data_IF_204739185894
#
_entry.id   IF_204739185894
#
_cell.length_a   1.000
_cell.length_b   1.000
_cell.length_c   1.000
_cell.angle_alpha   90.00
_cell.angle_beta   90.00
_cell.angle_gamma   90.00
#
_symmetry.space_group_name_H-M   'P 1'
#
loop_
_entity.id
_entity.type
_entity.pdbx_description
1 polymer ?
#
# COMPACT_ATOMS: atom_id res chain seq x y z
N UNK A 1 0.14 14.76 -14.38
CA UNK A 1 -1.25 15.27 -14.40
C UNK A 1 -1.93 14.23 -14.93
N UNK A 2 -3.60 14.38 -14.50
CA UNK A 2 -4.35 13.13 -14.33
C UNK A 2 -4.52 12.69 -15.83
N UNK A 3 -4.29 11.26 -16.27
CA UNK A 3 -5.13 10.85 -17.54
C UNK A 3 -6.42 10.93 -17.67
N UNK A 4 -6.81 11.06 -19.20
CA UNK A 4 -8.41 11.20 -19.67
C UNK A 4 -9.03 10.34 -18.59
N UNK A 5 -8.76 8.64 -18.48
CA UNK A 5 -9.39 7.97 -17.57
C UNK A 5 -10.08 8.88 -16.20
N UNK A 6 -8.71 8.99 -15.97
CA UNK A 6 -8.78 9.17 -14.06
C UNK A 6 -9.30 11.59 -13.72
N UNK A 7 -9.26 11.63 -15.36
CA UNK A 7 -10.09 13.13 -15.18
C UNK A 7 -11.76 12.94 -14.99
N UNK A 8 -11.97 11.63 -15.47
CA UNK A 8 -13.64 11.79 -15.25
C UNK A 8 -14.22 11.39 -14.21
N UNK A 9 -13.02 10.96 -12.92
CA UNK A 9 -13.58 10.52 -11.32
C UNK A 9 -14.13 11.51 -10.75
N UNK A 10 -15.29 11.37 -9.91
CA UNK A 10 -15.30 11.98 -8.94
C UNK A 10 -14.28 12.30 -7.60
N UNK A 11 -13.48 13.39 -7.60
CA UNK A 11 -12.66 13.28 -6.36
C UNK A 11 -12.98 12.62 -4.74
N UNK A 12 -13.01 11.33 -4.49
CA UNK A 12 -12.72 10.70 -3.02
C UNK A 12 -11.96 10.05 -2.50
N UNK A 13 -11.66 10.05 -1.33
CA UNK A 13 -11.00 8.87 -0.49
C UNK A 13 -11.75 8.09 0.02
N UNK A 14 -11.76 6.79 -0.59
CA UNK A 14 -12.30 5.29 0.11
C UNK A 14 -11.49 4.54 1.07
N UNK A 15 -11.82 4.59 2.22
CA UNK A 15 -11.32 3.94 3.69
C UNK A 15 -11.94 2.60 3.94
N UNK A 16 -11.00 1.47 3.49
CA UNK A 16 -11.35 0.30 3.67
C UNK A 16 -11.29 -0.05 5.42
N UNK A 17 -12.59 -0.30 5.79
CA UNK A 17 -12.58 -0.26 7.67
C UNK A 17 -12.71 -2.15 7.76
N UNK A 18 -11.33 -2.64 8.36
CA UNK A 18 -11.52 -4.17 7.93
C UNK A 18 -11.81 -4.85 8.85
N UNK A 19 -12.10 -4.56 10.35
CA UNK A 19 -13.15 -4.83 11.34
C UNK A 19 -14.71 -4.66 11.04
N UNK A 20 -15.25 -4.13 9.97
CA UNK A 20 -16.43 -3.45 9.66
C UNK A 20 -17.17 -4.58 8.55
N UNK A 21 -16.20 -4.75 7.56
CA UNK A 21 -16.47 -5.61 6.35
C UNK A 21 -17.00 -3.92 5.39
N UNK A 22 -16.82 -2.62 5.50
CA UNK A 22 -17.28 -1.77 5.24
C UNK A 22 -16.06 -0.93 4.37
N UNK A 23 -16.75 0.01 3.30
CA UNK A 23 -15.80 1.08 3.22
C UNK A 23 -16.33 2.19 3.32
N UNK A 24 -15.67 3.86 4.02
CA UNK A 24 -16.29 4.71 4.30
C UNK A 24 -15.70 5.73 3.28
N UNK A 25 -16.59 6.80 2.26
CA UNK A 25 -16.24 7.76 1.45
C UNK A 25 -16.16 9.12 1.85
N UNK A 26 -14.72 9.72 2.06
CA UNK A 26 -15.16 10.92 2.00
C UNK A 26 -14.59 12.48 0.95
N UNK A 27 -15.21 13.12 1.33
CA UNK A 27 -15.18 14.22 0.43
C UNK A 27 -13.73 14.91 0.75
N UNK A 28 -12.70 14.85 -0.13
CA UNK A 28 -11.46 15.48 0.05
C UNK A 28 -11.35 16.74 0.33
N UNK A 29 -12.16 18.04 0.25
CA UNK A 29 -12.38 19.20 -0.02
C UNK A 29 -13.13 19.69 1.54
N UNK A 30 -13.96 18.55 1.83
CA UNK A 30 -14.62 19.10 2.99
C UNK A 30 -14.26 18.41 4.15
N UNK A 31 -13.82 17.27 4.12
CA UNK A 31 -13.20 16.34 5.22
C UNK A 31 -14.41 15.95 5.75
N UNK A 32 -15.28 15.34 5.33
CA UNK A 32 -16.66 14.64 5.76
C UNK A 32 -16.36 13.65 5.32
N UNK A 33 -17.23 12.57 6.08
CA UNK A 33 -17.10 10.82 5.80
C UNK A 33 -18.86 11.03 4.94
N UNK A 34 -18.94 11.11 3.43
CA UNK A 34 -20.10 11.15 3.01
C UNK A 34 -21.25 9.92 3.00
N UNK A 35 -20.85 8.72 3.00
CA UNK A 35 -21.24 7.67 3.52
C UNK A 35 -20.59 6.65 3.59
N UNK A 36 -21.01 5.39 4.45
CA UNK A 36 -20.04 4.42 4.25
C UNK A 36 -21.15 2.89 4.11
N UNK A 37 -20.41 2.08 3.27
CA UNK A 37 -21.16 1.29 2.49
C UNK A 37 -20.73 -0.30 2.52
N UNK A 38 -21.33 -1.55 2.69
CA UNK A 38 -20.81 -2.31 3.19
C UNK A 38 -20.11 -3.35 2.20
N UNK A 39 -18.87 -4.02 2.03
CA UNK A 39 -18.92 -4.52 1.09
C UNK A 39 -18.42 -6.06 1.24
N UNK A 40 -17.08 -6.53 1.42
CA UNK A 40 -17.04 -8.24 2.07
C UNK A 40 -16.31 -8.23 3.36
N UNK A 41 -15.89 -9.24 4.08
CA UNK A 41 -15.20 -9.01 5.38
C UNK A 41 -13.79 -9.07 5.53
N UNK A 42 -13.45 -8.62 6.16
CA UNK A 42 -11.71 -7.83 5.99
C UNK A 42 -11.37 -7.24 5.03
N UNK A 43 -11.97 -6.16 4.48
CA UNK A 43 -11.23 -5.50 3.68
C UNK A 43 -10.05 -4.88 3.48
N UNK A 44 -8.64 -4.75 3.11
CA UNK A 44 -7.94 -4.30 3.00
C UNK A 44 -7.02 -3.20 2.29
N UNK A 45 -7.38 -3.07 1.19
CA UNK A 45 -7.00 -2.02 0.67
C UNK A 45 -7.83 -1.82 -0.83
N UNK A 46 -7.78 -0.34 -1.15
CA UNK A 46 -8.70 -0.10 -2.69
C UNK A 46 -7.93 0.58 -3.24
N UNK A 47 -7.86 -0.79 -4.59
CA UNK A 47 -6.74 -0.54 -5.46
C UNK A 47 -7.75 0.04 -7.08
N UNK A 48 -7.19 0.91 -7.72
CA UNK A 48 -7.17 1.06 -9.08
C UNK A 48 -7.00 0.34 -9.86
N UNK A 49 -7.68 -0.04 -10.49
CA UNK A 49 -7.65 -0.79 -11.66
C UNK A 49 -6.53 -0.23 -13.11
N UNK A 50 -5.79 -1.13 -13.79
CA UNK A 50 -4.25 -0.72 -14.46
C UNK A 50 -5.20 0.30 -15.76
N UNK A 51 -6.03 0.14 -16.15
CA UNK A 51 -6.92 1.06 -16.78
C UNK A 51 -7.75 2.64 -16.45
N UNK A 52 -7.73 2.81 -14.80
CA UNK A 52 -8.24 3.25 -13.85
C UNK A 52 -9.79 3.69 -13.95
N UNK A 53 -10.15 2.03 -14.51
CA UNK A 53 -12.07 2.43 -15.06
C UNK A 53 -12.73 2.22 -13.60
N UNK A 54 -11.62 1.42 -12.89
CA UNK A 54 -12.77 0.47 -11.33
C UNK A 54 -11.21 0.58 -10.55
N UNK A 55 -12.46 1.04 -9.13
CA UNK A 55 -11.93 0.76 -7.83
C UNK A 55 -11.75 -0.44 -7.29
N UNK A 56 -11.03 -1.06 -6.94
CA UNK A 56 -11.36 -2.62 -6.33
C UNK A 56 -11.21 -2.99 -4.98
N UNK A 57 -12.12 -2.96 -4.30
CA UNK A 57 -11.70 -2.94 -2.75
C UNK A 57 -11.59 -4.44 -2.79
N UNK A 58 -10.64 -4.95 -1.92
CA UNK A 58 -9.68 -6.33 -1.75
C UNK A 58 -10.85 -6.67 -0.20
N UNK A 59 -11.33 -7.52 -0.61
CA UNK A 59 -11.93 -8.45 0.49
C UNK A 59 -11.39 -9.55 0.99
N UNK A 60 -10.46 -9.55 1.82
CA UNK A 60 -9.59 -10.68 2.12
C UNK A 60 -10.18 -11.55 2.36
N UNK A 61 -10.48 -11.83 3.33
CA UNK A 61 -11.45 -12.87 3.80
C UNK A 61 -12.88 -13.04 3.32
N UNK A 62 -13.49 -12.04 3.11
CA UNK A 62 -15.16 -12.26 2.43
C UNK A 62 -14.65 -12.78 0.92
N UNK A 63 -13.54 -13.27 0.39
CA UNK A 63 -12.54 -13.84 -1.17
C UNK A 63 -13.95 -13.59 -1.94
N UNK A 64 -13.38 -11.96 -2.04
CA UNK A 64 -14.07 -11.29 -2.93
C UNK A 64 -13.58 -9.64 -3.55
N UNK A 65 -13.83 -9.42 -4.64
CA UNK A 65 -13.37 -7.75 -4.83
C UNK A 65 -14.35 -7.01 -5.16
N UNK A 66 -15.12 -5.88 -4.81
CA UNK A 66 -15.82 -5.32 -4.58
C UNK A 66 -15.78 -4.00 -5.81
N UNK A 67 -16.35 -3.43 -7.04
CA UNK A 67 -15.95 -2.75 -7.62
C UNK A 67 -16.69 -1.11 -6.85
N UNK A 68 -15.81 -0.27 -7.69
CA UNK A 68 -16.61 1.13 -7.08
C UNK A 68 -16.04 1.37 -8.53
N UNK A 69 -17.03 2.19 -8.98
CA UNK A 69 -17.30 2.94 -10.35
C UNK A 69 -16.60 4.58 -9.93
N UNK A 70 -15.51 5.00 -10.68
CA UNK A 70 -14.52 6.11 -10.06
C UNK A 70 -15.54 7.48 -11.06
N UNK A 71 -16.64 7.33 -11.71
CA UNK A 71 -17.25 8.51 -12.43
C UNK A 71 -18.35 8.82 -11.51
N UNK A 72 -19.16 8.04 -10.89
CA UNK A 72 -20.08 8.05 -9.82
C UNK A 72 -20.33 8.12 -8.37
N UNK A 73 -18.73 7.62 -8.11
CA UNK A 73 -18.35 6.89 -6.81
C UNK A 73 -19.28 6.14 -6.24
N UNK A 74 -19.38 4.70 -6.86
CA UNK A 74 -20.61 3.79 -6.31
C UNK A 74 -20.59 2.50 -6.76
N UNK A 75 -20.36 1.63 -5.49
CA UNK A 75 -20.55 0.49 -6.00
C UNK A 75 -20.92 -0.75 -6.23
N UNK A 76 -20.32 -1.37 -6.70
CA UNK A 76 -21.05 -2.44 -7.93
C UNK A 76 -21.04 -4.07 -7.31
N UNK A 77 -21.84 -4.86 -7.96
CA UNK A 77 -21.52 -6.38 -7.39
C UNK A 77 -20.20 -6.91 -7.43
N UNK A 78 -20.08 -7.23 -6.00
CA UNK A 78 -18.74 -8.14 -5.71
C UNK A 78 -18.56 -9.44 -6.82
N UNK A 79 -16.83 -9.69 -7.91
CA UNK A 79 -17.22 -10.82 -8.08
C UNK A 79 -15.66 -11.93 -6.87
N UNK A 80 -16.03 -13.02 -7.29
CA UNK A 80 -15.65 -14.19 -6.55
C UNK A 80 -13.76 -14.19 -6.59
N UNK A 81 -13.08 -13.98 -5.87
CA UNK A 81 -11.88 -14.15 -6.28
C UNK A 81 -11.16 -14.35 -4.72
N UNK A 82 -10.68 -15.44 -4.28
CA UNK A 82 -9.82 -16.19 -3.11
C UNK A 82 -9.05 -15.05 -2.98
N UNK A 83 -9.09 -14.94 -1.34
CA UNK A 83 -7.88 -14.27 -0.38
C UNK A 83 -7.35 -12.99 -1.12
N UNK A 84 -7.86 -11.97 -1.56
CA UNK A 84 -7.31 -10.71 -1.97
C UNK A 84 -6.90 -10.04 -1.11
N UNK A 85 -5.85 -10.28 -0.60
CA UNK A 85 -4.96 -9.16 0.25
C UNK A 85 -4.49 -7.90 -0.11
N UNK A 86 -3.65 -7.86 -1.41
CA UNK A 86 -3.58 -7.02 -2.43
C UNK A 86 -3.82 -7.57 -3.73
N UNK A 87 -3.86 -6.28 -4.90
CA UNK A 87 -4.08 -6.24 -6.18
C UNK A 87 -2.96 -5.48 -7.04
N UNK A 88 -2.55 -6.22 -7.59
CA UNK A 88 -1.41 -5.63 -9.27
C UNK A 88 -1.79 -5.65 -10.13
N UNK A 89 -0.90 -5.15 -11.00
CA UNK A 89 -1.35 -4.84 -12.68
C UNK A 89 0.44 -5.04 -13.09
N UNK A 90 0.37 -6.55 -13.90
CA UNK A 90 1.66 -6.19 -14.82
C UNK A 90 1.75 -5.12 -15.85
N UNK A 91 2.95 -4.51 -15.69
CA UNK A 91 3.28 -3.05 -16.49
C UNK A 91 2.79 -3.40 -18.39
N UNK A 92 2.65 -4.14 -19.00
CA UNK A 92 1.58 -4.32 -20.25
C UNK A 92 0.19 -4.10 -19.53
N UNK A 93 -0.50 -4.62 -18.55
CA UNK A 93 -1.61 -4.04 -18.19
C UNK A 93 -2.50 -5.76 -18.92
N UNK A 94 -1.56 -6.53 -18.88
CA UNK A 94 -2.35 -8.04 -19.44
C UNK A 94 -2.82 -8.86 -18.22
N UNK A 95 -2.08 -8.67 -16.90
CA UNK A 95 -2.37 -9.16 -15.81
C UNK A 95 -2.59 -8.60 -14.81
N UNK A 96 -3.99 -8.89 -14.17
CA UNK A 96 -4.07 -8.41 -12.34
C UNK A 96 -2.77 -10.27 -11.65
N UNK A 97 -2.37 -9.14 -10.74
CA UNK A 97 -2.06 -10.41 -10.12
C UNK A 97 -2.74 -10.07 -8.44
N UNK A 98 -3.15 -10.91 -7.61
CA UNK A 98 -4.13 -10.90 -6.45
C UNK A 98 -3.05 -11.71 -5.83
N UNK A 99 -2.37 -10.79 -4.58
CA UNK A 99 -1.74 -11.48 -3.74
C UNK A 99 -2.69 -12.59 -2.62
N UNK A 100 -2.54 -13.65 -2.53
CA UNK A 100 -3.49 -14.52 -2.19
C UNK A 100 -2.62 -15.08 -0.66
N UNK A 101 -2.35 -14.07 -0.02
CA UNK A 101 -1.27 -14.17 1.12
C UNK A 101 -1.39 -15.39 1.91
N UNK A 102 -2.60 -16.01 2.37
CA UNK A 102 -2.83 -16.79 3.22
C UNK A 102 -2.92 -18.41 2.85
N UNK A 103 -2.97 -17.93 1.58
CA UNK A 103 -3.09 -19.21 -0.07
C UNK A 103 -1.36 -19.12 0.02
N UNK A 104 -0.84 -18.83 0.28
CA UNK A 104 1.08 -18.66 0.09
C UNK A 104 0.89 -18.84 -1.90
N UNK A 105 0.30 -17.66 -2.45
CA UNK A 105 0.40 -17.68 -3.85
C UNK A 105 -0.03 -16.64 -4.25
N UNK A 106 0.68 -16.28 -5.31
CA UNK A 106 0.11 -14.96 -6.67
C UNK A 106 -0.62 -15.43 -7.97
N UNK A 107 -2.08 -15.23 -7.73
CA UNK A 107 -2.86 -15.36 -8.66
C UNK A 107 -2.78 -14.29 -9.75
N UNK A 108 -1.80 -14.67 -10.92
CA UNK A 108 -2.53 -14.36 -12.06
C UNK A 108 -3.72 -14.53 -12.58
N UNK A 109 -4.35 -13.29 -12.96
CA UNK A 109 -6.11 -13.04 -13.34
C UNK A 109 -6.03 -12.06 -14.55
N UNK A 110 -7.24 -12.49 -15.38
CA UNK A 110 -7.04 -11.76 -16.38
C UNK A 110 -7.47 -10.28 -16.15
N UNK A 111 -6.74 -9.26 -16.48
CA UNK A 111 -6.89 -7.46 -15.78
C UNK A 111 -8.19 -7.05 -15.92
N UNK A 112 -9.13 -7.55 -17.29
CA UNK A 112 -10.54 -6.83 -17.20
C UNK A 112 -11.40 -7.45 -16.48
N UNK A 113 -11.10 -8.93 -16.80
CA UNK A 113 -12.35 -9.87 -16.15
C UNK A 113 -12.48 -10.45 -14.81
N UNK A 114 -11.27 -10.25 -14.31
CA UNK A 114 -10.19 -11.40 -13.09
C UNK A 114 -10.89 -12.29 -13.19
N UNK A 115 -11.18 -12.98 -14.27
CA UNK A 115 -10.95 -14.42 -14.64
C UNK A 115 -9.46 -15.05 -13.88
N UNK A 116 -9.38 -16.31 -12.98
CA UNK A 116 -8.44 -17.04 -12.59
C UNK A 116 -7.60 -17.72 -14.03
N UNK A 117 -6.57 -17.79 -14.30
CA UNK A 117 -5.42 -18.10 -15.48
C UNK A 117 -4.32 -18.73 -14.62
N UNK A 118 -3.58 -18.36 -13.59
CA UNK A 118 -2.52 -19.10 -13.63
C UNK A 118 -2.36 -18.90 -11.75
N UNK A 119 -2.30 -19.98 -10.86
CA UNK A 119 -1.50 -19.65 -9.16
C UNK A 119 0.04 -19.88 -9.47
N UNK A 120 0.66 -18.90 -9.21
CA UNK A 120 2.12 -19.02 -8.69
C UNK A 120 2.43 -19.50 -7.04
N UNK A 121 2.66 -20.84 -6.86
CA UNK A 121 2.79 -20.82 -5.29
C UNK A 121 4.41 -20.17 -4.93
N UNK A 122 3.98 -20.01 -3.71
CA UNK A 122 5.76 -18.99 -2.95
C UNK A 122 6.02 -19.81 -2.02
N UNK A 123 7.25 -20.01 -1.73
CA UNK A 123 7.43 -20.93 -0.45
C UNK A 123 7.55 -20.21 1.21
N UNK A 124 8.05 -18.43 0.87
CA UNK A 124 7.84 -17.77 1.81
C UNK A 124 6.60 -17.65 2.84
N UNK A 125 6.52 -17.09 3.66
CA UNK A 125 4.96 -17.11 4.71
C UNK A 125 4.84 -15.11 4.59
N UNK A 126 3.47 -14.82 4.44
CA UNK A 126 3.27 -13.48 4.80
C UNK A 126 3.23 -12.74 3.21
N UNK A 127 3.27 -13.01 2.37
CA UNK A 127 3.24 -12.46 1.05
C UNK A 127 2.13 -11.47 1.01
N UNK A 128 2.92 -10.38 0.64
CA UNK A 128 1.84 -8.97 1.07
C UNK A 128 2.12 -7.98 -0.16
N UNK A 129 3.13 -7.01 -0.16
CA UNK A 129 3.43 -5.97 -1.06
C UNK A 129 4.28 -5.87 -1.95
N UNK A 130 4.14 -5.93 -3.16
CA UNK A 130 5.18 -5.69 -4.45
C UNK A 130 5.35 -4.27 -5.55
N UNK A 131 6.27 -4.60 -5.74
CA UNK A 131 6.93 -3.47 -6.53
C UNK A 131 7.55 -4.13 -7.70
N UNK A 132 7.62 -3.21 -8.92
CA UNK A 132 7.98 -3.97 -10.24
C UNK A 132 9.25 -2.82 -10.46
N UNK A 133 10.79 -3.61 -11.19
CA UNK A 133 11.61 -2.72 -11.28
C UNK A 133 11.28 -1.85 -12.57
N UNK A 134 11.65 -0.93 -12.92
CA UNK A 134 11.72 0.05 -13.86
C UNK A 134 11.39 -0.64 -15.30
N UNK A 135 11.86 -1.64 -15.85
CA UNK A 135 11.75 -2.37 -17.11
C UNK A 135 10.40 -3.27 -16.78
N UNK A 136 10.37 -3.19 -15.90
CA UNK A 136 8.99 -4.45 -15.58
C UNK A 136 8.91 -5.83 -15.73
N UNK A 137 10.41 -6.21 -15.40
CA UNK A 137 10.57 -7.19 -16.29
C UNK A 137 11.09 -8.53 -14.85
N UNK A 138 11.06 -7.62 -13.61
CA UNK A 138 10.88 -8.91 -12.21
C UNK A 138 9.67 -7.51 -11.01
N UNK A 139 9.23 -8.33 -10.90
CA UNK A 139 8.23 -7.81 -9.17
C UNK A 139 8.89 -8.43 -8.35
N UNK A 140 9.78 -7.18 -7.02
CA UNK A 140 10.37 -7.79 -5.88
C UNK A 140 8.59 -7.93 -4.34
N UNK A 141 8.56 -8.89 -3.79
CA UNK A 141 7.33 -8.37 -2.99
C UNK A 141 7.98 -8.93 -1.47
N UNK A 142 7.55 -8.36 -0.66
CA UNK A 142 7.66 -8.72 0.21
C UNK A 142 6.92 -9.92 1.38
N UNK A 143 7.41 -10.19 2.22
CA UNK A 143 6.86 -11.66 2.72
C UNK A 143 6.92 -11.68 4.56
N UNK A 144 5.98 -10.75 5.13
CA UNK A 144 6.12 -10.06 6.27
C UNK A 144 6.80 -11.76 7.12
N UNK A 145 5.87 -12.65 7.17
CA UNK A 145 6.16 -13.52 8.66
C UNK A 145 7.22 -14.34 8.27
N UNK A 146 8.00 -14.10 7.34
CA UNK A 146 8.96 -15.04 7.09
C UNK A 146 10.48 -14.13 7.31
N UNK A 147 10.43 -12.76 7.03
CA UNK A 147 11.25 -11.77 7.21
C UNK A 147 12.12 -11.56 5.67
N UNK A 148 11.82 -11.98 4.36
CA UNK A 148 12.24 -12.24 3.63
C UNK A 148 11.50 -11.12 2.35
N UNK A 149 12.12 -11.27 1.03
CA UNK A 149 11.57 -10.75 -0.08
C UNK A 149 11.89 -11.60 -1.65
N UNK A 150 11.13 -12.45 -1.99
CA UNK A 150 10.73 -13.06 -3.24
C UNK A 150 11.05 -12.00 -4.15
N UNK A 151 11.66 -12.47 -5.42
CA UNK A 151 11.84 -12.09 -7.04
C UNK A 151 10.82 -12.87 -7.63
N UNK A 152 9.98 -12.29 -8.45
CA UNK A 152 9.40 -13.14 -9.63
C UNK A 152 9.99 -12.59 -10.65
N UNK A 153 9.79 -13.38 -11.63
CA UNK A 153 10.03 -13.11 -12.87
C UNK A 153 8.84 -12.80 -13.60
N UNK A 154 8.56 -11.42 -14.18
CA UNK A 154 6.93 -11.18 -14.94
C UNK A 154 6.64 -12.10 -16.06
N UNK A 155 7.49 -12.23 -16.53
CA UNK A 155 7.35 -12.48 -18.25
C UNK A 155 7.05 -13.96 -18.23
N UNK A 156 8.19 -14.88 -17.06
CA UNK A 156 8.26 -16.39 -16.98
C UNK A 156 6.97 -17.13 -15.83
N UNK A 157 6.89 -16.02 -15.23
CA UNK A 157 5.60 -15.93 -14.41
C UNK A 157 5.98 -17.02 -13.28
N UNK A 158 6.87 -16.98 -12.59
CA UNK A 158 7.69 -17.62 -11.87
C UNK A 158 8.49 -17.21 -10.91
N UNK A 159 8.51 -17.44 -9.19
CA UNK A 159 9.88 -17.00 -8.31
C UNK A 159 10.94 -17.59 -9.04
N UNK A 160 11.97 -16.66 -8.78
CA UNK A 160 13.68 -16.95 -8.93
C UNK A 160 14.69 -16.66 -7.86
N UNK A 161 13.65 -16.37 -6.56
CA UNK A 161 15.02 -16.09 -5.31
C UNK A 161 13.84 -15.91 -4.82
N UNK A 162 14.40 -15.78 -3.02
CA UNK A 162 14.46 -15.51 -1.80
C UNK A 162 15.63 -14.24 -1.39
N UNK A 163 15.54 -14.09 -0.56
CA UNK A 163 16.69 -12.80 -0.05
C UNK A 163 15.66 -12.56 1.79
N UNK A 164 16.26 -12.95 2.18
CA UNK A 164 16.63 -12.88 3.88
C UNK A 164 17.33 -11.23 4.13
N UNK A 165 15.89 -10.37 4.83
CA UNK A 165 16.69 -9.61 5.02
C UNK A 165 17.07 -9.15 6.12
N UNK A 166 17.22 -9.24 7.10
CA UNK A 166 18.24 -9.38 8.14
C UNK A 166 18.61 -10.82 9.05
N UNK A 167 19.54 -11.21 8.34
CA UNK A 167 20.42 -12.84 8.24
C UNK A 167 21.55 -12.51 9.84
N UNK A 168 21.76 -11.66 10.26
CA UNK A 168 22.73 -11.20 10.75
C UNK A 168 22.21 -10.65 12.27
N UNK A 169 20.44 -10.00 12.42
CA UNK A 169 20.20 -10.12 13.65
C UNK A 169 19.97 -8.96 14.35
N UNK A 170 19.69 -7.92 13.30
CA UNK A 170 19.33 -6.53 13.92
C UNK A 170 18.44 -6.54 15.27
N UNK A 171 18.48 -7.21 16.15
CA UNK A 171 17.60 -6.99 17.46
C UNK A 171 16.24 -7.81 17.41
N UNK A 172 15.37 -7.64 16.01
CA UNK A 172 14.43 -8.76 15.91
C UNK A 172 14.02 -9.08 14.69
N UNK A 173 12.97 -10.81 14.04
CA UNK A 173 13.11 -10.87 13.52
C UNK A 173 12.24 -10.25 12.38
N UNK A 174 13.00 -9.78 10.74
CA UNK A 174 12.26 -9.17 9.97
C UNK A 174 10.98 -9.32 9.44
N UNK A 175 10.31 -8.00 9.74
CA UNK A 175 8.79 -8.30 8.97
C UNK A 175 8.41 -7.14 8.65
N UNK A 176 8.73 -7.37 7.35
CA UNK A 176 8.50 -6.66 5.69
C UNK A 176 7.16 -6.51 5.58
N UNK A 177 6.80 -5.05 5.50
CA UNK A 177 5.11 -4.46 5.10
C UNK A 177 5.40 -4.19 3.82
N UNK A 178 5.48 -2.69 3.70
CA UNK A 178 5.18 -2.13 2.12
C UNK A 178 6.71 -1.69 1.46
N UNK A 179 6.60 -1.76 0.34
CA UNK A 179 8.23 -1.71 -0.93
C UNK A 179 7.59 -0.91 -1.58
N UNK A 180 8.73 -0.06 -1.75
CA UNK A 180 8.42 1.06 -2.83
C UNK A 180 10.04 1.40 -3.60
N UNK A 181 10.25 1.77 -4.82
CA UNK A 181 11.35 2.33 -5.70
C UNK A 181 11.51 3.23 -5.45
N UNK A 182 13.13 3.80 -5.35
CA UNK A 182 13.35 5.12 -5.62
C UNK A 182 13.02 5.92 -6.70
N UNK A 183 12.88 7.53 -6.76
CA UNK A 183 12.31 7.63 -7.95
C UNK A 183 13.35 7.38 -8.78
N UNK A 184 14.41 7.12 -9.20
CA UNK A 184 15.62 6.74 -9.99
C UNK A 184 15.09 5.33 -10.24
N UNK A 185 14.35 4.11 -9.30
CA UNK A 185 14.20 3.06 -10.16
C UNK A 185 15.74 1.88 -9.48
N UNK A 186 16.79 3.00 -8.93
CA UNK A 186 17.75 1.82 -8.30
C UNK A 186 17.39 1.22 -7.11
N UNK A 187 17.00 1.55 -6.08
CA UNK A 187 17.31 1.05 -4.39
C UNK A 187 15.67 1.38 -4.74
N UNK A 188 15.31 0.18 -3.89
CA UNK A 188 14.04 -0.19 -3.20
C UNK A 188 13.97 -0.31 -1.63
N UNK A 189 13.13 0.47 -1.38
CA UNK A 189 13.04 0.55 0.58
C UNK A 189 11.96 -0.55 0.82
N UNK A 190 12.18 -1.34 1.77
CA UNK A 190 11.27 -2.01 2.18
C UNK A 190 11.18 -1.59 4.18
N UNK A 191 10.03 -1.20 3.83
CA UNK A 191 9.61 -1.04 5.49
C UNK A 191 9.37 -1.99 6.29
N UNK A 192 9.51 -2.13 7.17
CA UNK A 192 9.72 -3.53 8.17
C UNK A 192 9.59 -2.90 9.63
N UNK A 193 8.86 -3.91 10.14
CA UNK A 193 8.00 -3.33 11.57
C UNK A 193 8.40 -3.68 12.58
N UNK A 194 8.98 -4.95 12.25
CA UNK A 194 9.72 -5.30 13.76
C UNK A 194 11.40 -4.74 13.69
N UNK A 195 11.89 -4.35 12.61
CA UNK A 195 13.21 -3.72 12.38
C UNK A 195 12.86 -1.93 12.88
N UNK A 196 11.68 -1.53 12.92
CA UNK A 196 11.67 -0.30 13.16
C UNK A 196 12.79 1.00 11.47
N UNK A 197 12.52 0.10 10.62
CA UNK A 197 13.09 0.84 10.02
C UNK A 197 13.22 0.46 8.61
N UNK A 198 13.72 1.18 7.43
CA UNK A 198 13.43 0.15 6.22
C UNK A 198 14.76 -0.11 5.33
N UNK A 199 14.69 -1.31 5.19
CA UNK A 199 15.78 -1.78 4.38
C UNK A 199 15.68 -1.60 3.00
N UNK A 200 17.38 -1.28 2.25
CA UNK A 200 17.79 -0.76 0.94
C UNK A 200 18.05 -2.08 0.63
N UNK A 201 17.19 -2.12 -0.78
CA UNK A 201 17.48 -3.84 -1.40
C UNK A 201 18.26 -2.88 -3.02
N UNK A 202 18.75 -3.44 -3.40
CA UNK A 202 19.15 -3.33 -5.04
C UNK A 202 18.59 -4.29 -5.84
N UNK A 203 17.47 -4.02 -6.46
CA UNK A 203 16.24 -4.95 -7.03
C UNK A 203 17.02 -5.83 -7.92
N UNK A 204 18.27 -5.25 -8.86
CA UNK A 204 18.84 -5.77 -9.82
C UNK A 204 19.46 -7.03 -9.49
N UNK A 205 20.82 -6.35 -8.44
CA UNK A 205 21.40 -7.83 -7.82
C UNK A 205 20.83 -8.17 -6.91
N UNK A 206 20.04 -8.32 -6.69
CA UNK A 206 19.15 -8.71 -5.05
C UNK A 206 19.67 -8.86 -4.35
N UNK A 207 19.96 -7.74 -3.48
CA UNK A 207 20.98 -7.58 -2.19
C UNK A 207 20.49 -6.91 -1.39
N UNK A 208 20.33 -7.08 -0.26
CA UNK A 208 20.30 -6.03 0.82
C UNK A 208 21.63 -4.79 0.84
N UNK A 209 21.33 -3.78 0.52
CA UNK A 209 22.65 -2.61 0.34
C UNK A 209 22.33 -2.13 1.66
N UNK A 210 21.57 -1.87 2.89
CA UNK A 210 21.71 -0.81 4.00
C UNK A 210 20.40 -0.76 4.57
N UNK A 211 20.62 0.07 5.27
CA UNK A 211 19.27 0.15 6.37
C UNK A 211 19.18 1.36 6.97
N UNK A 212 17.79 2.32 7.10
CA UNK A 212 17.56 3.42 7.66
C UNK A 212 16.81 3.04 9.03
N UNK A 213 17.06 3.01 10.19
CA UNK A 213 16.18 3.50 11.17
C UNK A 213 15.36 4.95 10.84
N UNK A 214 14.31 4.70 11.09
CA UNK A 214 13.07 5.56 11.42
C UNK A 214 12.09 5.35 12.65
N UNK A 215 10.76 5.12 12.76
CA UNK A 215 10.16 4.88 14.46
C UNK A 215 9.58 3.64 14.10
N UNK A 216 8.61 3.57 15.80
CA UNK A 216 8.31 2.35 15.53
C UNK A 216 7.36 1.48 14.88
N UNK A 217 7.43 0.41 14.39
CA UNK A 217 6.44 0.01 13.70
C UNK A 217 6.02 0.26 12.55
N UNK A 218 7.37 0.64 11.39
CA UNK A 218 7.45 1.60 10.05
C UNK A 218 6.49 0.39 9.04
N UNK A 219 5.70 0.94 8.35
CA UNK A 219 4.53 0.26 7.59
C UNK A 219 4.47 0.82 5.98
N UNK A 220 4.13 1.77 5.81
CA UNK A 220 3.43 2.25 4.37
C UNK A 220 4.44 3.54 3.98
N UNK A 221 5.02 3.35 2.77
CA UNK A 221 6.00 4.47 1.96
C UNK A 221 5.06 4.82 1.05
N UNK A 222 5.51 6.36 1.00
CA UNK A 222 4.44 7.16 0.19
C UNK A 222 5.31 8.33 -0.75
N UNK A 223 6.01 8.19 -1.78
CA UNK A 223 6.66 9.19 -2.35
C UNK A 223 5.67 10.52 -2.43
N UNK A 224 6.52 11.73 -2.52
CA UNK A 224 5.49 13.12 -3.01
C UNK A 224 5.82 13.33 -4.38
N UNK A 225 4.91 14.19 -4.68
CA UNK A 225 4.62 13.54 -6.32
C UNK A 225 5.82 14.33 -6.99
N UNK A 226 6.18 15.10 -6.37
CA UNK A 226 7.75 15.51 -7.12
C UNK A 226 9.23 14.72 -6.96
N UNK A 227 9.02 13.36 -6.29
CA UNK A 227 9.65 12.42 -5.46
C UNK A 227 11.28 13.08 -5.10
N UNK A 228 10.56 13.86 -4.05
CA UNK A 228 11.89 14.98 -3.51
C UNK A 228 11.99 14.12 -2.24
N UNK A 229 10.69 13.43 -2.06
CA UNK A 229 10.45 13.12 -0.51
C UNK A 229 10.07 11.94 -0.49
N UNK A 230 10.20 11.23 0.69
CA UNK A 230 8.95 9.98 1.19
C UNK A 230 8.55 9.81 2.06
N UNK A 231 7.31 9.56 2.59
CA UNK A 231 6.76 10.17 3.79
C UNK A 231 6.39 8.52 3.94
N UNK A 232 7.57 8.12 5.22
CA UNK A 232 6.76 6.98 6.15
C UNK A 232 6.56 7.05 6.84
N UNK A 233 5.35 5.53 7.32
CA UNK A 233 4.20 5.28 8.52
C UNK A 233 4.83 4.75 9.42
N UNK A 234 4.93 5.14 10.65
CA UNK A 234 5.75 4.57 11.83
C UNK A 234 3.98 3.91 13.12
N UNK A 235 3.63 3.07 12.50
CA UNK A 235 2.25 2.65 13.19
C UNK A 235 2.75 2.83 14.98
N UNK A 236 3.41 2.71 15.36
CA UNK A 236 4.19 2.86 16.93
C UNK A 236 3.81 1.54 17.49
N UNK A 237 3.39 0.83 17.22
CA UNK A 237 3.40 -1.06 17.25
C UNK A 237 3.78 -1.85 16.23
N UNK A 238 5.01 -2.50 17.01
CA UNK A 238 6.17 -3.44 16.03
C UNK A 238 5.03 -4.85 16.45
N UNK A 239 3.76 -5.04 16.57
CA UNK A 239 3.09 -6.15 16.40
C UNK A 239 1.44 -6.12 15.83
N UNK A 240 1.36 -7.41 15.08
CA UNK A 240 0.50 -7.28 14.44
C UNK A 240 -1.05 -6.51 14.80
N UNK A 241 -1.33 -6.23 16.21
CA UNK A 241 -2.06 -5.92 16.75
C UNK A 241 -1.85 -5.00 17.74
N UNK A 242 -2.60 -3.50 17.78
CA UNK A 242 -2.11 -2.61 18.71
C UNK A 242 -2.93 -1.41 19.60
N UNK A 243 -2.76 -0.74 20.32
CA UNK A 243 -3.38 -0.19 21.03
C UNK A 243 -3.78 1.47 20.26
N UNK A 244 -5.07 2.21 20.97
CA UNK A 244 -5.40 3.54 20.48
C UNK A 244 -3.80 4.41 21.26
N UNK A 245 -4.17 5.50 20.05
CA UNK A 245 -2.85 6.58 21.17
C UNK A 245 -1.75 6.58 21.05
N UNK A 246 -0.84 5.03 20.39
CA UNK A 246 0.33 5.04 20.00
C UNK A 246 1.10 6.09 19.92
N UNK A 247 2.64 6.18 19.84
CA UNK A 247 3.53 7.21 19.61
C UNK A 247 3.95 6.84 18.62
N UNK A 248 2.83 6.50 17.59
CA UNK A 248 2.77 6.70 16.08
C UNK A 248 3.38 8.13 15.56
N UNK A 249 3.95 7.91 14.74
CA UNK A 249 4.67 9.11 13.64
C UNK A 249 5.01 8.78 11.82
N UNK A 250 5.71 10.27 11.06
CA UNK A 250 5.55 10.09 9.92
C UNK A 250 7.10 10.30 9.61
N UNK A 251 7.89 9.43 9.08
CA UNK A 251 9.25 9.92 9.34
C UNK A 251 9.53 10.36 7.47
N UNK A 252 10.58 11.91 7.09
CA UNK A 252 10.35 12.00 5.95
C UNK A 252 11.59 11.97 5.55
N UNK A 253 11.68 11.18 4.55
CA UNK A 253 13.95 10.51 3.87
C UNK A 253 13.27 11.35 2.67
N UNK A 254 14.51 12.33 2.48
CA UNK A 254 15.09 12.29 1.40
C UNK A 254 15.58 10.96 0.28
N UNK A 255 15.47 10.55 -0.64
CA UNK A 255 15.58 9.36 -1.51
C UNK A 255 16.79 9.42 -2.13
N UNK A 256 17.12 11.01 -2.45
CA UNK A 256 18.69 11.33 -3.03
C UNK A 256 19.50 11.07 -2.32
N UNK A 257 19.58 11.46 -0.98
CA UNK A 257 20.77 11.47 0.01
C UNK A 257 21.01 10.16 0.86
N UNK A 258 19.42 9.65 0.55
CA UNK A 258 19.41 8.59 1.93
C UNK A 258 18.93 9.24 3.36
N UNK A 259 18.63 10.67 3.41
CA UNK A 259 18.68 11.39 4.63
C UNK A 259 16.99 11.35 5.10
N UNK A 260 16.60 11.18 6.62
CA UNK A 260 16.06 11.50 7.33
C UNK A 260 15.91 13.23 7.27
N UNK A 261 15.09 14.12 6.70
CA UNK A 261 15.07 15.43 6.76
C UNK A 261 13.72 16.04 7.84
N UNK A 262 12.59 14.89 8.39
CA UNK A 262 11.81 15.09 9.14
C UNK A 262 11.37 14.13 10.10
N UNK A 263 11.04 13.94 11.46
CA UNK A 263 10.02 13.07 11.92
C UNK A 263 8.78 14.03 12.43
N UNK A 264 7.75 13.64 11.96
CA UNK A 264 6.02 13.93 12.69
C UNK A 264 5.83 13.45 13.45
N UNK A 265 5.77 13.56 14.64
CA UNK A 265 4.62 13.34 15.38
C UNK A 265 3.32 13.08 15.47
N UNK A 266 2.19 12.23 15.64
CA UNK A 266 0.75 12.54 15.62
C UNK A 266 0.40 13.10 16.79
N UNK A 267 0.06 14.29 16.81
CA UNK A 267 -0.30 14.92 18.13
C UNK A 267 -0.98 14.29 19.17
N UNK A 268 -1.18 13.57 19.81
CA UNK A 268 -2.23 13.25 20.77
C UNK A 268 -2.03 12.05 20.62
N UNK A 269 -1.08 11.15 19.52
CA UNK A 269 -0.57 10.22 19.38
C UNK A 269 -1.72 9.50 18.61
N UNK A 270 -1.25 8.53 18.17
CA UNK A 270 -2.03 7.45 16.87
C UNK A 270 -1.35 6.44 16.32
N UNK A 271 -2.15 5.73 15.51
CA UNK A 271 -1.05 5.04 14.82
C UNK A 271 -1.47 4.71 13.24
N UNK A 272 -0.87 5.54 12.92
CA UNK A 272 -0.69 5.81 11.40
C UNK A 272 -0.21 4.70 10.39
N UNK A 273 -0.30 4.16 9.58
CA UNK A 273 -0.80 3.08 8.69
C UNK A 273 -0.40 3.11 7.17
N UNK A 274 -1.20 2.58 6.37
CA UNK A 274 -1.52 2.70 5.03
C UNK A 274 -2.25 3.65 4.36
N UNK A 275 -2.38 4.11 3.27
CA UNK A 275 -2.97 5.56 3.07
C UNK A 275 -2.37 5.84 1.17
N UNK A 276 -2.09 7.21 1.17
CA UNK A 276 -1.84 8.13 -0.29
C UNK A 276 -1.72 9.38 -0.15
N UNK A 277 -1.02 9.91 -1.28
CA UNK A 277 -0.85 11.22 -1.40
C UNK A 277 -1.87 12.15 -2.07
N UNK A 278 -2.57 13.44 -1.79
CA UNK A 278 -2.89 14.01 -2.71
C UNK A 278 -2.72 13.85 -3.89
N UNK A 279 -3.08 13.79 -4.91
CA UNK A 279 -3.16 14.44 -6.50
C UNK A 279 -1.81 15.31 -6.74
N UNK A 280 -2.35 16.43 -5.80
CA UNK A 280 -1.90 18.18 -5.83
C UNK A 280 -0.55 17.88 -5.02
N UNK A 281 -0.48 16.71 -4.22
CA UNK A 281 1.05 16.35 -3.30
C UNK A 281 0.94 17.52 -2.03
N UNK A 282 0.06 17.90 -1.51
CA UNK A 282 -0.18 18.88 -0.92
C UNK A 282 -0.67 18.17 0.80
N UNK A 283 -1.52 17.06 0.64
CA UNK A 283 -1.49 16.65 1.39
C UNK A 283 -1.23 15.40 1.63
N UNK A 284 -0.87 14.99 2.55
CA UNK A 284 -0.74 13.04 3.09
C UNK A 284 -1.83 12.54 4.06
N UNK A 285 -2.36 11.32 3.70
CA UNK A 285 -3.93 10.97 4.12
C UNK A 285 -3.20 9.74 4.29
N UNK A 286 -3.54 9.04 5.51
CA UNK A 286 -2.92 8.06 6.49
C UNK A 286 -4.19 7.48 7.25
N UNK A 287 -4.58 5.79 6.62
CA UNK A 287 -5.28 5.56 7.74
C UNK A 287 -4.65 5.48 9.32
N UNK A 288 -5.79 5.47 10.59
CA UNK A 288 -5.38 5.16 11.65
C UNK A 288 -5.72 4.15 12.04
N UNK A 289 -5.08 2.79 11.92
CA UNK A 289 -5.61 1.42 12.28
C UNK A 289 -6.10 1.12 13.27
N UNK A 290 -5.42 1.64 14.50
CA UNK A 290 -6.14 1.54 15.98
C UNK A 290 -6.40 2.36 16.62
N UNK A 291 -6.95 3.29 16.17
CA UNK A 291 -7.90 4.72 16.47
C UNK A 291 -8.99 4.89 15.72
N UNK A 292 -9.53 3.88 14.42
CA UNK A 292 -10.57 4.19 14.38
C UNK A 292 -10.93 5.56 13.36
N UNK A 293 -9.90 5.91 12.71
CA UNK A 293 -9.61 7.71 12.09
C UNK A 293 -8.70 7.80 11.02
N UNK A 294 -8.92 8.61 10.27
CA UNK A 294 -8.12 9.41 8.73
C UNK A 294 -6.91 10.50 9.31
N UNK A 295 -6.01 10.48 9.32
CA UNK A 295 -5.01 11.50 9.48
C UNK A 295 -5.03 12.10 8.22
N UNK A 296 -5.05 13.62 8.07
CA UNK A 296 -4.31 14.48 7.24
C UNK A 296 -3.50 15.21 7.46
N UNK A 297 -2.59 15.06 6.73
CA UNK A 297 -1.16 16.42 7.06
C UNK A 297 -0.64 17.28 5.94
N UNK A 298 -0.60 17.80 6.46
CA UNK A 298 -0.16 18.52 5.17
C UNK A 298 1.45 18.13 5.13
N UNK A 299 1.52 17.78 3.51
CA UNK A 299 3.16 17.45 2.81
C UNK A 299 4.30 18.47 3.06
N UNK A 300 3.88 19.78 2.90
CA UNK A 300 5.06 20.55 2.98
C UNK A 300 5.48 20.82 4.58
N UNK A 301 4.71 21.24 5.24
CA UNK A 301 5.11 21.41 6.75
C UNK A 301 4.82 20.60 8.10
N UNK A 302 3.83 19.35 8.09
CA UNK A 302 4.20 18.20 8.76
C UNK A 302 3.08 18.14 9.56
N UNK A 303 2.22 19.58 9.66
CA UNK A 303 1.16 19.33 10.57
C UNK A 303 0.09 18.73 10.05
N UNK A 304 -0.39 18.23 11.28
CA UNK A 304 -1.92 17.50 11.36
C UNK A 304 -2.99 18.42 10.95
N UNK A 305 -3.21 18.19 10.13
CA UNK A 305 -4.89 19.44 10.17
C UNK A 305 -5.95 18.82 10.08
N UNK A 306 -6.20 17.24 10.23
CA UNK A 306 -7.41 16.50 10.25
C UNK A 306 -7.64 15.59 11.20
N UNK A 307 -8.16 15.36 11.56
CA UNK A 307 -8.53 13.56 12.74
C UNK A 307 -9.83 13.73 12.12
N UNK A 308 -10.49 12.62 11.06
CA UNK A 308 -11.60 12.13 10.55
C UNK A 308 -12.11 10.65 11.14
N UNK A 309 -13.22 10.60 12.01
CA UNK A 309 -14.02 9.41 12.63
C UNK A 309 -14.16 8.40 11.05
N UNK A 310 -13.78 7.02 10.94
CA UNK A 310 -14.06 6.15 10.07
C UNK A 310 -14.63 5.41 10.94
N UNK A 311 -14.97 3.41 10.24
CA UNK A 311 -14.96 2.63 10.82
C UNK A 311 -13.70 1.90 11.57
N UNK A 312 -13.84 0.71 12.08
CA UNK A 312 -13.05 0.05 12.55
C UNK A 312 -11.92 0.07 11.84
N UNK A 313 -10.64 -0.57 12.23
CA UNK A 313 -9.03 -0.61 12.01
C UNK A 313 -9.17 -0.26 10.26
N UNK A 314 -9.27 0.89 10.13
CA UNK A 314 -8.78 1.42 8.38
C UNK A 314 -7.66 1.04 7.97
N UNK A 315 -7.26 0.59 7.10
CA UNK A 315 -6.24 0.28 6.39
C UNK A 315 -6.04 0.87 5.02
N UNK A 316 -5.65 0.20 3.83
CA UNK A 316 -5.47 1.27 3.19
C UNK A 316 -6.29 1.76 2.48
N UNK A 317 -6.20 2.95 2.51
CA UNK A 317 -7.15 4.02 1.92
C UNK A 317 -6.49 4.37 0.56
N UNK A 318 -7.54 4.94 -0.40
CA UNK A 318 -7.35 5.34 -1.27
C UNK A 318 -7.68 6.42 -2.04
N UNK A 319 -6.67 7.66 -2.10
CA UNK A 319 -7.00 9.26 -2.03
C UNK A 319 -7.31 8.75 -3.87
N UNK A 320 -8.30 9.62 -4.67
CA UNK A 320 -9.03 9.31 -6.24
C UNK A 320 -9.59 10.31 -6.69
N UNK A 321 -8.94 10.98 -7.59
CA UNK A 321 -8.19 10.07 -8.82
C UNK A 321 -6.48 10.68 -8.14
N UNK A 322 -5.57 9.85 -8.53
CA UNK A 322 -4.71 10.04 -8.94
C UNK A 322 -3.51 10.64 -10.33
N UNK A 323 -2.76 11.38 -10.49
CA UNK A 323 -1.87 11.45 -11.22
C UNK A 323 -1.27 10.24 -11.93
N UNK A 324 -0.71 9.81 -13.45
CA UNK A 324 -0.59 8.84 -13.65
C UNK A 324 -1.23 8.62 -14.67
N UNK A 325 -0.95 7.54 -16.18
CA UNK A 325 -1.90 7.04 -17.09
C UNK A 325 -1.92 5.80 -16.74
N UNK A 326 -1.58 4.80 -16.15
CA UNK A 326 -2.00 3.57 -15.71
C UNK A 326 -1.58 3.32 -13.84
N UNK A 327 -1.95 2.40 -13.36
CA UNK A 327 -2.37 1.81 -12.03
C UNK A 327 -1.23 -0.11 -12.19
N UNK A 328 -0.06 0.65 -11.49
CA UNK A 328 0.83 -1.30 -11.34
C UNK A 328 0.07 -1.53 -9.79
N UNK A 329 -0.91 -1.16 -9.24
CA UNK A 329 -1.92 -1.40 -8.44
C UNK A 329 -1.57 -1.16 -6.69
N UNK A 330 -2.09 -1.78 -5.57
CA UNK A 330 -1.65 -0.68 -4.25
C UNK A 330 -2.65 0.13 -4.29
N UNK A 331 -2.47 0.95 -3.17
CA UNK A 331 -3.50 2.49 -2.95
C UNK A 331 -2.80 3.55 -3.77
N UNK A 332 -2.07 3.39 -4.85
CA UNK A 332 -1.62 4.05 -5.40
C UNK A 332 -0.45 4.47 -6.20
N UNK A 333 0.03 2.56 -6.76
CA UNK A 333 1.33 2.72 -7.41
C UNK A 333 0.66 2.89 -9.08
N UNK A 334 1.70 3.94 -9.34
CA UNK A 334 0.93 4.48 -10.80
C UNK A 334 1.90 5.13 -11.48
N UNK A 335 1.91 5.10 -12.53
CA UNK A 335 3.27 4.88 -13.75
C UNK A 335 2.21 5.85 -15.45
#
# INVERSE_FOLDING_TARGET
MLSPAAQRAVPFVYVPNSKDGSVSVIDPLTYRVLRTFPTGALPQHVVPSYDLATLWVANNLGNTLTPIDPVNGREGASVPVADPYNLYFTPDGRWAIVVAERLRRLDFRDAHTMALVESVPVECKGVDHMEFTADGRYALATCEFSGEVLKLDVAARRVVGYLLLDPDGLGARAMPQDIRASPDGRVFYVADMMANGVHLVDPDAFRRVGFIATGKGTHGIYPSRDGRRMYISNRGWNTTAGGRHGPGSITVLDPATERIVATWPVPGGGSPDMGNVSADGRELWLSGRYDDEVYVFDAATGRLTHRIPVGREPHGLCVWPQPGRYSLGHTGNMR
#
